data_IF_466325566446
#
_entry.id   IF_466325566446
#
_cell.length_a   1.000
_cell.length_b   1.000
_cell.length_c   1.000
_cell.angle_alpha   90.00
_cell.angle_beta   90.00
_cell.angle_gamma   90.00
#
_symmetry.space_group_name_H-M   'P 1'
#
loop_
_entity.id
_entity.type
_entity.pdbx_description
1 polymer ?
#
# COMPACT_ATOMS: atom_id res chain seq x y z
N UNK A 1 15.31 24.47 -27.33
CA UNK A 1 15.46 23.37 -27.10
C UNK A 1 15.56 22.66 -25.35
N UNK A 2 14.61 21.76 -25.43
CA UNK A 2 14.07 21.13 -24.60
C UNK A 2 15.29 20.22 -23.75
N UNK A 3 15.38 20.38 -22.68
CA UNK A 3 16.26 19.91 -21.59
C UNK A 3 16.13 18.37 -21.69
N UNK A 4 17.19 17.67 -21.69
CA UNK A 4 16.39 16.60 -22.12
C UNK A 4 16.29 15.88 -20.70
N UNK A 5 14.63 14.95 -20.94
CA UNK A 5 14.28 13.73 -19.57
C UNK A 5 15.11 12.68 -18.91
N UNK A 6 16.26 13.26 -18.13
CA UNK A 6 16.33 12.14 -17.55
C UNK A 6 15.88 11.09 -16.86
N UNK A 7 15.96 9.63 -17.33
CA UNK A 7 15.14 8.53 -16.68
C UNK A 7 16.57 7.83 -16.03
N UNK A 8 16.31 7.85 -14.81
CA UNK A 8 17.53 7.09 -13.91
C UNK A 8 17.16 5.41 -14.15
N UNK A 9 18.26 4.74 -14.45
CA UNK A 9 18.76 2.95 -14.57
C UNK A 9 17.93 2.91 -13.20
N UNK A 10 17.58 1.64 -13.15
CA UNK A 10 16.66 0.62 -11.94
C UNK A 10 18.42 0.73 -11.03
N UNK A 11 19.44 0.21 -11.59
CA UNK A 11 20.48 0.52 -10.65
C UNK A 11 20.88 1.68 -9.85
N UNK A 12 20.97 3.09 -10.31
CA UNK A 12 20.77 4.18 -9.37
C UNK A 12 19.31 4.46 -8.82
N UNK A 13 17.85 3.99 -8.91
CA UNK A 13 16.81 3.68 -8.46
C UNK A 13 17.01 2.79 -7.07
N UNK A 14 17.71 1.64 -7.17
CA UNK A 14 18.47 0.71 -6.13
C UNK A 14 19.32 1.66 -5.42
N UNK A 15 20.39 2.08 -5.86
CA UNK A 15 21.43 2.77 -4.89
C UNK A 15 20.42 3.63 -3.84
N UNK A 16 19.74 4.94 -4.33
CA UNK A 16 19.17 5.72 -3.86
C UNK A 16 18.45 5.59 -3.17
N UNK A 17 17.57 3.84 -2.88
CA UNK A 17 16.55 3.42 -2.11
C UNK A 17 17.55 3.01 -1.10
N UNK A 18 18.92 2.60 -1.43
CA UNK A 18 19.89 1.84 -0.01
C UNK A 18 20.54 2.77 0.80
N UNK A 19 20.58 3.77 0.54
CA UNK A 19 21.64 5.20 1.24
C UNK A 19 20.29 5.85 2.56
N UNK A 20 19.27 5.58 1.82
CA UNK A 20 17.67 6.17 2.69
C UNK A 20 18.07 5.55 4.23
N UNK A 21 17.96 6.83 4.83
CA UNK A 21 17.72 6.26 6.71
C UNK A 21 16.23 5.70 6.48
N UNK A 22 15.64 4.73 7.52
CA UNK A 22 14.48 4.31 8.24
C UNK A 22 13.56 5.33 7.91
N UNK A 23 14.06 6.61 8.73
CA UNK A 23 12.23 7.86 8.58
C UNK A 23 12.36 8.15 7.25
N UNK A 24 13.58 8.52 6.12
CA UNK A 24 12.97 8.61 5.07
C UNK A 24 12.42 7.48 3.98
N UNK A 25 12.67 6.19 4.54
CA UNK A 25 12.13 5.18 3.78
C UNK A 25 10.50 5.47 3.79
N UNK A 26 10.32 5.36 5.32
CA UNK A 26 8.90 5.50 5.60
C UNK A 26 8.23 6.83 5.36
N UNK A 27 8.71 7.93 4.96
CA UNK A 27 8.30 8.85 4.02
C UNK A 27 7.71 8.78 2.93
N UNK A 28 8.89 7.76 1.93
CA UNK A 28 8.66 7.62 0.77
C UNK A 28 7.16 6.80 0.29
N UNK A 29 7.38 5.82 1.49
CA UNK A 29 6.26 4.50 1.13
C UNK A 29 4.80 5.64 1.31
N UNK A 30 5.22 6.58 2.57
CA UNK A 30 3.71 6.96 2.97
C UNK A 30 3.54 7.89 1.92
N UNK A 31 4.60 8.71 1.41
CA UNK A 31 4.27 9.56 -0.09
C UNK A 31 3.41 8.65 -1.55
N UNK A 32 4.04 7.36 -1.58
CA UNK A 32 3.51 6.40 -2.08
C UNK A 32 2.01 5.69 -2.34
N UNK A 33 2.02 6.16 -0.95
CA UNK A 33 0.23 5.43 -0.38
C UNK A 33 -0.60 6.45 -0.84
N UNK A 34 -0.09 7.45 -0.09
CA UNK A 34 -1.06 8.67 -0.16
C UNK A 34 -1.13 9.06 -2.17
N UNK A 35 -0.17 8.88 -2.82
CA UNK A 35 -0.45 9.29 -4.39
C UNK A 35 -1.17 8.15 -4.61
N UNK A 36 -1.42 6.81 -4.49
CA UNK A 36 -2.06 5.36 -5.07
C UNK A 36 -3.02 5.88 -4.18
N UNK A 37 -3.46 6.24 -2.83
CA UNK A 37 -4.91 6.45 -2.26
C UNK A 37 -5.75 7.71 -3.42
N UNK A 38 -4.86 9.00 -3.75
CA UNK A 38 -5.74 10.15 -4.41
C UNK A 38 -5.60 9.41 -6.15
N UNK A 39 -4.75 8.81 -6.43
CA UNK A 39 -5.33 7.83 -7.90
C UNK A 39 -6.59 6.92 -8.13
N UNK A 40 -6.53 6.13 -7.04
CA UNK A 40 -7.87 5.53 -6.54
C UNK A 40 -9.11 5.87 -6.00
N UNK A 41 -9.25 6.93 -5.84
CA UNK A 41 -10.50 7.91 -5.57
C UNK A 41 -10.75 9.02 -6.66
N UNK A 42 -9.78 9.51 -7.57
CA UNK A 42 -9.89 9.89 -9.19
C UNK A 42 -10.56 8.96 -9.72
N UNK A 43 -10.78 7.99 -9.56
CA UNK A 43 -11.53 6.72 -10.40
C UNK A 43 -12.84 7.03 -10.64
N UNK A 44 -13.87 6.70 -11.64
CA UNK A 44 -14.66 7.25 -12.23
C UNK A 44 -15.95 5.59 -10.74
N UNK A 45 -15.06 4.76 -10.90
CA UNK A 45 -15.45 3.10 -10.17
C UNK A 45 -14.57 3.30 -8.55
N UNK A 46 -14.41 4.49 -8.22
CA UNK A 46 -13.70 4.85 -6.79
C UNK A 46 -14.51 4.07 -5.93
N UNK A 47 -15.70 4.52 -5.73
CA UNK A 47 -16.76 3.91 -4.70
C UNK A 47 -17.14 2.44 -4.93
N UNK A 48 -17.26 1.63 -6.32
CA UNK A 48 -17.32 0.70 -6.21
C UNK A 48 -16.23 -0.17 -5.52
N UNK A 49 -15.12 0.22 -6.20
CA UNK A 49 -13.81 -0.39 -5.26
C UNK A 49 -13.30 -0.45 -4.40
N UNK A 50 -13.42 0.82 -3.29
CA UNK A 50 -13.58 1.21 -2.16
C UNK A 50 -14.43 0.52 -1.12
N UNK A 51 -16.06 0.16 -1.73
CA UNK A 51 -16.67 -0.78 -0.80
C UNK A 51 -16.86 -2.19 -1.55
N UNK A 52 -15.34 -2.52 -1.97
CA UNK A 52 -15.59 -3.97 -2.21
C UNK A 52 -15.33 -4.32 -0.92
N UNK A 53 -15.93 -5.79 -0.61
CA UNK A 53 -15.68 -6.43 0.31
C UNK A 53 -15.33 -7.68 0.09
N UNK A 54 -14.02 -7.12 0.13
CA UNK A 54 -13.65 -9.10 -0.18
C UNK A 54 -14.42 -10.18 0.38
N UNK A 55 -15.56 -11.34 0.09
CA UNK A 55 -15.81 -11.89 1.28
C UNK A 55 -14.34 -13.09 1.51
N UNK A 56 -14.21 -13.10 2.91
CA UNK A 56 -13.05 -13.39 3.63
C UNK A 56 -13.58 -15.51 3.33
N UNK A 57 -12.39 -15.73 3.12
CA UNK A 57 -12.79 -17.17 3.07
C UNK A 57 -13.30 -17.93 4.44
N UNK A 58 -13.74 -18.68 4.11
CA UNK A 58 -15.07 -19.84 5.37
C UNK A 58 -13.78 -19.95 6.26
N UNK A 59 -12.60 -20.42 5.83
CA UNK A 59 -11.18 -21.10 6.94
C UNK A 59 -11.22 -19.63 7.76
N UNK A 60 -10.78 -18.14 6.96
CA UNK A 60 -9.82 -16.98 7.58
C UNK A 60 -11.49 -16.33 8.91
N UNK A 61 -12.50 -16.96 8.61
CA UNK A 61 -14.02 -16.26 9.52
C UNK A 61 -13.92 -17.51 10.92
N UNK A 62 -13.46 -18.78 10.00
CA UNK A 62 -13.63 -19.54 11.76
C UNK A 62 -12.75 -19.56 12.10
N UNK A 63 -11.38 -19.02 11.85
CA UNK A 63 -10.16 -18.57 12.59
C UNK A 63 -10.28 -17.23 13.38
N UNK A 64 -11.11 -16.58 13.26
CA UNK A 64 -11.27 -14.95 13.59
C UNK A 64 -12.36 -15.53 14.83
N UNK A 65 -13.21 -16.33 14.23
CA UNK A 65 -14.59 -16.70 15.28
C UNK A 65 -13.64 -17.20 16.84
N UNK A 66 -12.38 -18.35 16.38
CA UNK A 66 -11.85 -18.90 17.05
C UNK A 66 -11.24 -18.08 18.28
N UNK A 67 -10.50 -17.28 17.57
CA UNK A 67 -9.55 -16.09 18.21
C UNK A 67 -10.32 -15.18 19.32
N UNK A 68 -11.47 -14.85 18.63
CA UNK A 68 -12.30 -13.91 19.46
C UNK A 68 -12.94 -14.46 20.60
N UNK A 69 -13.36 -15.79 20.72
CA UNK A 69 -13.94 -16.72 21.73
C UNK A 69 -12.60 -17.19 23.07
N UNK A 70 -11.06 -16.97 22.21
CA UNK A 70 -10.17 -17.13 22.95
C UNK A 70 -10.15 -15.78 23.99
N UNK A 71 -9.87 -14.61 23.38
CA UNK A 71 -9.57 -13.28 23.95
C UNK A 71 -10.99 -13.22 24.65
N UNK A 72 -12.12 -13.58 24.40
CA UNK A 72 -13.49 -13.33 25.13
C UNK A 72 -13.31 -14.55 27.08
N UNK A 73 -12.80 -15.48 26.64
CA UNK A 73 -12.32 -16.15 27.87
C UNK A 73 -11.15 -16.12 28.61
N UNK A 74 -10.39 -15.09 28.24
CA UNK A 74 -9.42 -14.88 29.11
C UNK A 74 -9.47 -13.49 29.45
#
# INVERSE_FOLDING_TARGET
MGAPIYVPSLADEVREYREMTPAQRAAALRAVCRAGARMALSRPDAERVLCHRDRLPDSSVRALARLRRQAAGS
#
